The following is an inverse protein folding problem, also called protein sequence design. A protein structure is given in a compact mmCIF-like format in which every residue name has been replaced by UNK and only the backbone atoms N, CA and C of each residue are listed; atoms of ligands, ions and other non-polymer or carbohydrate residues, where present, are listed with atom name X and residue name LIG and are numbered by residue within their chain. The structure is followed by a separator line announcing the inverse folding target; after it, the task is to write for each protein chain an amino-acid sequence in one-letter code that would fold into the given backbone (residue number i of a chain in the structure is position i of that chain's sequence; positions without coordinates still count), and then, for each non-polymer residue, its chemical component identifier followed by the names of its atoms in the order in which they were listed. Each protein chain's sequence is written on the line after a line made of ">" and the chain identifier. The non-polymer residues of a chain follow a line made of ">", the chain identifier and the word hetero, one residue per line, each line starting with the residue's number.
data_IF_196577685269
#
_entry.id   IF_196577685269
#
_cell.length_a   1.000
_cell.length_b   1.000
_cell.length_c   1.000
_cell.angle_alpha   90.00
_cell.angle_beta   90.00
_cell.angle_gamma   90.00
#
_symmetry.space_group_name_H-M   'P 1'
#
loop_
_entity.id
_entity.type
_entity.pdbx_description
1 polymer ?
#
# COMPACT_ATOMS: atom_id res chain seq x y z
N UNK A 1 -6.94 -18.83 -33.55
CA UNK A 1 -5.44 -18.24 -34.55
C UNK A 1 -5.26 -16.85 -33.91
N UNK A 2 -3.76 -16.47 -34.25
CA UNK A 2 -3.40 -15.36 -33.99
C UNK A 2 -4.39 -14.24 -34.80
N UNK A 3 -4.27 -12.66 -34.03
CA UNK A 3 -4.66 -11.62 -35.11
C UNK A 3 -3.79 -11.13 -34.34
N UNK A 4 -3.67 -10.40 -36.09
CA UNK A 4 -2.75 -9.03 -36.33
C UNK A 4 -2.90 -7.89 -36.69
N UNK A 5 -2.77 -6.79 -36.82
CA UNK A 5 -2.99 -5.42 -37.01
C UNK A 5 -2.01 -4.56 -37.08
N UNK A 6 -1.47 -3.70 -38.37
CA UNK A 6 -0.48 -2.94 -38.37
C UNK A 6 -0.54 -1.84 -37.68
N UNK A 7 -2.07 -1.28 -38.09
CA UNK A 7 -2.78 -0.29 -37.27
C UNK A 7 -3.59 -0.45 -35.66
N UNK A 8 -4.42 -0.13 -35.29
CA UNK A 8 -5.82 -0.25 -34.56
C UNK A 8 -6.15 -1.72 -34.87
N UNK A 9 -6.15 -2.63 -33.71
CA UNK A 9 -7.33 -3.44 -33.79
C UNK A 9 -8.61 -3.52 -32.65
N UNK A 10 -9.71 -3.87 -33.28
CA UNK A 10 -11.20 -3.77 -32.21
C UNK A 10 -11.24 -5.08 -32.50
N UNK A 11 -11.61 -6.10 -31.58
CA UNK A 11 -12.34 -7.30 -31.40
C UNK A 11 -13.82 -7.12 -30.17
N UNK A 12 -14.90 -7.20 -30.72
CA UNK A 12 -16.11 -7.10 -29.89
C UNK A 12 -17.01 -8.60 -30.05
N UNK A 13 -17.31 -9.13 -29.11
CA UNK A 13 -18.35 -9.95 -28.84
C UNK A 13 -19.79 -10.04 -28.28
N UNK A 14 -20.63 -10.53 -28.72
CA UNK A 14 -22.11 -9.77 -27.89
C UNK A 14 -22.06 -10.97 -26.42
N UNK A 15 -21.32 -11.81 -26.54
CA UNK A 15 -20.98 -12.76 -25.24
C UNK A 15 -19.68 -13.37 -24.74
N UNK A 16 -19.18 -14.31 -25.39
CA UNK A 16 -17.97 -14.81 -24.96
C UNK A 16 -16.55 -14.19 -26.19
N UNK A 17 -15.72 -13.53 -25.74
CA UNK A 17 -14.26 -13.48 -26.17
C UNK A 17 -13.18 -14.17 -26.02
N UNK A 18 -12.94 -15.43 -26.48
CA UNK A 18 -11.63 -16.22 -26.08
C UNK A 18 -10.50 -16.44 -27.43
N UNK A 19 -9.97 -15.91 -27.31
CA UNK A 19 -8.38 -15.74 -28.23
C UNK A 19 -7.31 -16.95 -27.37
N UNK A 20 -6.99 -17.72 -28.62
CA UNK A 20 -5.97 -18.89 -28.38
C UNK A 20 -4.81 -18.86 -28.87
N UNK A 21 -4.73 -17.45 -29.60
CA UNK A 21 -3.66 -16.58 -30.55
C UNK A 21 -3.10 -15.54 -29.97
N UNK A 22 -2.14 -15.15 -30.66
CA UNK A 22 -1.57 -13.84 -29.78
C UNK A 22 -2.37 -12.73 -30.40
N UNK A 23 -2.79 -11.49 -29.61
CA UNK A 23 -3.16 -10.58 -30.08
C UNK A 23 -2.03 -9.48 -30.18
N UNK A 24 -1.82 -8.82 -31.46
CA UNK A 24 -0.95 -7.92 -31.78
C UNK A 24 -1.57 -7.22 -32.62
N UNK A 25 -1.78 -5.59 -32.12
CA UNK A 25 -1.54 -4.33 -32.50
C UNK A 25 -0.54 -3.37 -32.38
N UNK A 26 -0.35 -2.77 -34.14
CA UNK A 26 1.09 -1.47 -34.38
C UNK A 26 -0.24 -0.43 -33.40
N UNK A 27 -0.92 -0.34 -33.50
CA UNK A 27 -1.81 0.78 -32.64
C UNK A 27 -2.68 0.89 -31.64
N UNK A 28 -3.60 1.08 -31.31
CA UNK A 28 -4.68 0.66 -30.00
C UNK A 28 -5.48 -0.69 -30.45
N UNK A 29 -5.37 -1.45 -29.04
CA UNK A 29 -6.23 -2.31 -28.88
C UNK A 29 -7.25 -2.52 -28.39
N UNK A 30 -7.92 -3.35 -28.53
CA UNK A 30 -9.68 -2.76 -28.15
C UNK A 30 -10.15 -4.43 -27.96
N UNK A 31 -10.74 -5.07 -26.77
CA UNK A 31 -10.87 -6.60 -26.62
C UNK A 31 -12.56 -6.26 -25.60
N UNK A 32 -13.48 -6.23 -26.10
CA UNK A 32 -14.66 -6.22 -25.78
C UNK A 32 -15.92 -7.14 -25.64
N UNK A 33 -16.32 -8.20 -24.57
CA UNK A 33 -16.76 -9.13 -24.83
C UNK A 33 -18.14 -8.92 -23.65
N UNK A 34 -19.62 -9.49 -23.96
CA UNK A 34 -20.84 -8.88 -23.27
C UNK A 34 -20.68 -9.59 -22.17
N UNK A 35 -19.95 -10.38 -21.91
CA UNK A 35 -19.75 -11.79 -20.55
C UNK A 35 -18.24 -11.92 -20.35
N UNK A 36 -17.65 -12.47 -20.73
CA UNK A 36 -16.19 -13.40 -20.42
C UNK A 36 -15.24 -12.65 -21.52
N UNK A 37 -14.46 -12.35 -21.20
CA UNK A 37 -12.67 -12.18 -22.12
C UNK A 37 -11.51 -13.01 -21.68
N UNK A 38 -11.10 -13.87 -22.10
CA UNK A 38 -10.06 -14.74 -22.26
C UNK A 38 -9.18 -14.44 -23.08
N UNK A 39 -7.67 -14.03 -22.57
CA UNK A 39 -6.93 -14.17 -23.90
C UNK A 39 -5.92 -15.38 -23.30
N UNK A 40 -5.51 -16.17 -24.10
CA UNK A 40 -4.68 -17.33 -23.74
C UNK A 40 -2.94 -17.55 -24.17
N UNK A 41 -2.84 -16.20 -25.13
CA UNK A 41 -1.54 -15.96 -25.20
C UNK A 41 -1.13 -14.55 -25.07
N UNK A 42 -0.46 -14.27 -25.43
CA UNK A 42 0.13 -12.45 -25.15
C UNK A 42 -0.60 -11.49 -26.04
N UNK A 43 -0.76 -10.38 -25.39
CA UNK A 43 -1.62 -9.00 -25.77
C UNK A 43 -0.37 -8.14 -25.76
N UNK A 44 -0.33 -7.50 -27.04
CA UNK A 44 0.98 -6.62 -27.85
C UNK A 44 0.08 -5.67 -27.92
N UNK A 45 0.22 -3.98 -27.88
CA UNK A 45 -0.24 -3.21 -28.52
C UNK A 45 0.70 -1.84 -28.96
N UNK A 46 0.95 -1.11 -29.89
CA UNK A 46 2.12 -0.71 -29.66
C UNK A 46 1.48 0.99 -28.73
N UNK A 47 0.10 1.29 -28.52
CA UNK A 47 -0.59 2.06 -28.07
C UNK A 47 -1.43 1.73 -27.08
N UNK A 48 -2.24 2.05 -26.81
CA UNK A 48 -3.79 1.75 -25.50
C UNK A 48 -3.70 0.39 -25.36
N UNK A 49 -3.92 -0.26 -24.19
CA UNK A 49 -4.91 -1.32 -24.26
C UNK A 49 -6.30 -1.24 -23.69
N UNK A 50 -7.20 -1.66 -24.31
CA UNK A 50 -8.52 -1.71 -23.40
C UNK A 50 -9.64 -3.11 -23.84
N UNK A 51 -9.14 -3.35 -22.02
CA UNK A 51 -9.98 -4.92 -22.01
C UNK A 51 -11.17 -4.38 -21.26
N UNK A 52 -12.61 -5.17 -21.89
CA UNK A 52 -13.45 -5.16 -20.41
C UNK A 52 -14.75 -6.37 -21.08
N UNK A 53 -15.24 -6.81 -20.16
CA UNK A 53 -16.40 -7.59 -20.17
C UNK A 53 -17.44 -7.50 -18.77
N UNK A 54 -18.46 -7.76 -19.23
CA UNK A 54 -19.61 -7.65 -18.39
C UNK A 54 -19.30 -8.43 -16.84
N UNK A 55 -18.74 -9.37 -17.08
CA UNK A 55 -18.45 -10.34 -15.92
C UNK A 55 -17.11 -10.30 -16.02
N UNK A 56 -16.14 -11.41 -16.19
CA UNK A 56 -14.93 -12.04 -15.78
C UNK A 56 -14.22 -11.64 -16.98
N UNK A 57 -12.77 -11.03 -16.59
CA UNK A 57 -11.49 -10.81 -17.84
C UNK A 57 -10.23 -11.96 -16.66
N UNK A 58 -9.89 -12.19 -18.35
CA UNK A 58 -8.32 -13.50 -17.85
C UNK A 58 -7.77 -13.58 -19.01
N UNK A 59 -6.77 -12.75 -18.46
CA UNK A 59 -5.21 -12.82 -19.22
C UNK A 59 -4.35 -13.64 -18.99
N UNK A 60 -4.27 -15.09 -19.64
CA UNK A 60 -3.30 -15.99 -19.13
C UNK A 60 -1.43 -15.91 -19.23
N UNK A 61 -1.57 -14.93 -20.38
CA UNK A 61 -0.07 -14.66 -20.52
C UNK A 61 -0.04 -13.01 -20.26
N UNK A 62 1.66 -12.51 -21.02
CA UNK A 62 1.97 -11.34 -20.80
C UNK A 62 0.44 -10.28 -21.82
N UNK A 63 0.59 -9.14 -21.01
CA UNK A 63 0.07 -7.86 -21.67
C UNK A 63 1.00 -6.60 -21.97
N UNK A 64 1.13 -6.37 -22.95
CA UNK A 64 1.93 -5.24 -22.99
C UNK A 64 1.08 -4.34 -24.13
N UNK A 65 1.30 -2.93 -22.87
CA UNK A 65 0.96 -1.67 -24.05
C UNK A 65 2.05 -0.56 -23.52
N UNK A 66 1.95 -0.40 -25.36
CA UNK A 66 2.87 1.00 -25.38
C UNK A 66 2.24 1.92 -24.39
N UNK A 67 0.96 2.23 -24.69
CA UNK A 67 0.50 3.83 -23.85
C UNK A 67 -0.08 2.96 -23.06
N UNK A 68 -1.49 3.43 -22.59
CA UNK A 68 -1.78 3.35 -21.64
C UNK A 68 -2.48 1.75 -21.28
N UNK A 69 -3.32 1.11 -20.98
CA UNK A 69 -3.96 -0.01 -20.14
C UNK A 69 -5.11 0.64 -19.33
N UNK A 70 -6.35 0.11 -19.92
CA UNK A 70 -7.56 0.29 -19.19
C UNK A 70 -8.40 -1.19 -19.12
N UNK A 71 -8.60 -1.61 -17.87
CA UNK A 71 -9.70 -2.90 -17.44
C UNK A 71 -10.99 -2.58 -16.92
N UNK A 72 -12.17 -2.60 -17.49
CA UNK A 72 -13.39 -2.49 -17.48
C UNK A 72 -14.30 -3.61 -16.73
N UNK A 73 -14.00 -4.08 -15.78
CA UNK A 73 -14.73 -5.73 -15.36
C UNK A 73 -15.65 -5.47 -15.00
N UNK A 74 -16.84 -6.28 -14.50
CA UNK A 74 -18.22 -6.52 -14.63
C UNK A 74 -17.87 -7.38 -13.54
N UNK A 75 -17.10 -8.48 -13.07
CA UNK A 75 -16.47 -9.13 -12.07
C UNK A 75 -15.59 -9.09 -11.23
N UNK A 76 -14.52 -10.14 -12.06
CA UNK A 76 -13.54 -10.40 -11.69
C UNK A 76 -12.34 -10.46 -12.99
N UNK A 77 -11.46 -9.67 -12.10
CA UNK A 77 -10.31 -9.64 -12.89
C UNK A 77 -9.15 -10.26 -13.09
N UNK A 78 -8.37 -11.24 -13.64
CA UNK A 78 -7.21 -12.34 -13.45
C UNK A 78 -6.09 -11.96 -14.12
N UNK A 79 -5.14 -11.66 -13.70
CA UNK A 79 -3.55 -11.66 -14.40
C UNK A 79 -2.66 -12.28 -14.32
N UNK A 80 -2.58 -13.90 -15.05
CA UNK A 80 -1.74 -14.40 -13.97
C UNK A 80 -0.09 -14.71 -15.26
N UNK A 81 0.06 -13.50 -16.50
CA UNK A 81 1.19 -12.93 -17.09
C UNK A 81 1.59 -12.10 -16.62
N UNK A 82 2.60 -11.78 -16.53
CA UNK A 82 3.33 -10.00 -16.73
C UNK A 82 2.12 -8.77 -17.29
N UNK A 83 1.98 -7.59 -16.65
CA UNK A 83 1.88 -6.48 -17.27
C UNK A 83 2.19 -5.72 -17.37
N UNK A 84 2.64 -4.80 -18.24
CA UNK A 84 3.71 -3.94 -18.51
C UNK A 84 2.81 -2.76 -19.87
N UNK A 85 2.87 -1.75 -19.40
CA UNK A 85 2.53 -0.12 -19.73
C UNK A 85 3.53 0.92 -19.76
N UNK A 86 3.87 1.61 -21.10
CA UNK A 86 4.40 2.62 -21.00
C UNK A 86 3.51 3.88 -20.48
N UNK A 87 2.21 4.05 -20.17
CA UNK A 87 1.61 4.91 -19.36
C UNK A 87 0.93 4.46 -18.33
N UNK A 88 -0.32 5.53 -17.90
CA UNK A 88 -1.27 4.69 -16.92
C UNK A 88 -1.56 3.68 -17.13
N UNK A 89 -1.80 2.54 -15.79
CA UNK A 89 -3.01 1.45 -15.51
C UNK A 89 -4.09 2.08 -14.99
N UNK A 90 -5.20 1.78 -15.52
CA UNK A 90 -6.70 2.00 -14.93
C UNK A 90 -7.14 0.38 -14.60
N UNK A 91 -7.75 -0.08 -13.49
CA UNK A 91 -8.32 -1.39 -13.26
C UNK A 91 -9.52 -0.81 -12.64
N UNK A 92 -10.68 -1.01 -13.27
CA UNK A 92 -12.58 -0.92 -12.37
C UNK A 92 -12.96 -2.35 -12.39
N UNK A 93 -13.07 -3.03 -11.23
CA UNK A 93 -13.31 -4.07 -10.93
C UNK A 93 -14.79 -4.52 -10.06
N UNK A 94 -15.49 -4.89 -10.61
CA UNK A 94 -16.77 -4.75 -10.14
C UNK A 94 -16.67 -6.24 -8.78
N UNK A 95 -15.67 -7.00 -8.32
CA UNK A 95 -15.78 -8.18 -7.71
C UNK A 95 -14.09 -7.88 -7.09
N UNK A 96 -13.62 -9.28 -7.51
CA UNK A 96 -12.13 -9.49 -7.15
C UNK A 96 -11.05 -8.82 -8.39
N UNK A 97 -9.84 -8.64 -8.17
CA UNK A 97 -8.63 -8.53 -8.81
C UNK A 97 -7.44 -9.10 -8.31
N UNK A 98 -7.23 -10.43 -8.98
CA UNK A 98 -5.76 -10.93 -8.38
C UNK A 98 -4.44 -10.83 -9.57
N UNK A 99 -3.99 -10.66 -8.91
CA UNK A 99 -2.61 -10.28 -9.94
C UNK A 99 -1.50 -11.39 -9.44
N UNK A 100 -1.19 -12.38 -10.37
CA UNK A 100 -0.34 -13.42 -10.40
C UNK A 100 0.96 -13.18 -11.09
N UNK A 101 0.87 -12.49 -12.02
CA UNK A 101 2.20 -12.29 -12.74
C UNK A 101 2.66 -10.98 -12.31
N UNK A 102 3.95 -10.51 -12.27
CA UNK A 102 4.32 -8.31 -11.94
C UNK A 102 3.36 -7.62 -13.03
N UNK A 103 3.53 -6.63 -12.62
CA UNK A 103 3.16 -4.92 -12.97
C UNK A 103 4.27 -4.09 -12.84
N UNK A 104 4.14 -3.77 -14.22
CA UNK A 104 4.94 -2.35 -13.94
C UNK A 104 4.32 -1.44 -14.84
N UNK A 105 4.16 -0.25 -14.34
CA UNK A 105 3.86 1.12 -15.34
C UNK A 105 4.79 2.11 -15.27
N UNK A 106 4.96 2.77 -16.53
CA UNK A 106 5.77 3.93 -16.35
C UNK A 106 4.76 5.04 -15.64
N UNK A 107 3.16 5.03 -16.43
CA UNK A 107 2.48 6.04 -15.47
C UNK A 107 1.99 5.84 -14.61
N UNK A 108 0.84 6.45 -13.80
CA UNK A 108 0.03 6.41 -12.65
C UNK A 108 -0.59 5.06 -12.58
N UNK A 109 -0.90 4.27 -11.53
CA UNK A 109 -1.52 3.04 -11.16
C UNK A 109 -2.59 3.43 -10.39
N UNK A 110 -3.94 3.39 -10.77
CA UNK A 110 -5.49 3.34 -10.46
C UNK A 110 -6.22 2.18 -10.50
N UNK A 111 -6.14 1.61 -9.10
CA UNK A 111 -7.35 -0.16 -8.71
C UNK A 111 -8.20 0.55 -8.33
N UNK A 112 -9.43 0.24 -8.73
CA UNK A 112 -10.92 0.35 -8.04
C UNK A 112 -11.65 -1.27 -8.15
N UNK A 113 -11.67 -1.61 -7.04
CA UNK A 113 -12.48 -2.76 -6.68
C UNK A 113 -13.18 -3.21 -5.54
N UNK A 114 -13.97 -3.65 -6.02
CA UNK A 114 -15.86 -3.79 -4.97
C UNK A 114 -15.34 -4.53 -3.64
N UNK A 115 -14.68 -5.86 -4.03
CA UNK A 115 -14.36 -6.53 -2.99
C UNK A 115 -12.86 -6.87 -2.55
N UNK A 116 -12.03 -8.02 -3.11
CA UNK A 116 -10.83 -8.00 -2.89
C UNK A 116 -10.11 -7.36 -4.06
N UNK A 117 -8.66 -6.69 -3.74
CA UNK A 117 -7.75 -6.76 -4.43
C UNK A 117 -6.43 -7.73 -3.75
N UNK A 118 -5.59 -8.61 -4.53
CA UNK A 118 -4.78 -9.14 -4.26
C UNK A 118 -3.91 -9.79 -5.37
N UNK A 119 -2.64 -9.05 -4.47
CA UNK A 119 -1.26 -9.62 -5.09
C UNK A 119 -0.19 -10.41 -4.93
N UNK A 120 -0.57 -11.66 -6.14
CA UNK A 120 0.91 -12.74 -5.49
C UNK A 120 2.13 -12.25 -6.08
N UNK A 121 2.41 -11.33 -7.38
CA UNK A 121 3.51 -10.93 -7.70
C UNK A 121 3.89 -9.20 -7.84
N UNK A 122 5.11 -8.77 -7.71
CA UNK A 122 5.41 -7.51 -7.62
C UNK A 122 4.93 -6.77 -8.70
N UNK A 123 4.27 -5.67 -7.63
CA UNK A 123 3.55 -4.31 -8.45
C UNK A 123 4.75 -3.16 -8.72
N UNK A 124 5.23 -2.51 -9.41
CA UNK A 124 5.92 -1.22 -9.28
C UNK A 124 5.12 -0.26 -10.41
N UNK A 125 4.70 0.76 -9.68
CA UNK A 125 4.22 2.17 -10.65
C UNK A 125 5.46 2.99 -10.37
N UNK A 126 6.05 3.83 -11.28
CA UNK A 126 6.92 4.67 -12.02
C UNK A 126 6.17 6.14 -11.84
N UNK A 127 4.84 6.18 -11.65
CA UNK A 127 3.77 7.44 -11.75
C UNK A 127 3.16 7.04 -9.77
N UNK A 128 2.47 7.94 -9.75
CA UNK A 128 1.36 7.75 -8.65
C UNK A 128 0.53 6.34 -8.87
N UNK A 129 0.42 5.73 -7.24
CA UNK A 129 -0.66 4.65 -7.48
C UNK A 129 -1.66 5.09 -6.30
N UNK A 130 -2.58 4.87 -6.59
CA UNK A 130 -4.25 4.62 -5.72
C UNK A 130 -4.93 3.45 -6.09
N UNK A 131 -5.08 3.12 -5.27
CA UNK A 131 -5.97 1.57 -4.44
C UNK A 131 -6.92 2.34 -3.61
N UNK A 132 -8.13 1.62 -4.40
CA UNK A 132 -9.32 1.87 -3.22
C UNK A 132 -10.14 0.14 -3.69
N UNK A 133 -10.47 -0.56 -2.11
CA UNK A 133 -10.91 -1.87 -2.22
C UNK A 133 -11.62 -2.09 -0.63
N UNK A 134 -12.36 -3.11 -1.18
CA UNK A 134 -12.92 -3.66 0.54
C UNK A 134 -12.36 -4.45 1.16
N UNK A 135 -11.12 -5.11 0.82
CA UNK A 135 -9.94 -5.79 0.82
C UNK A 135 -9.13 -5.97 0.26
N UNK A 136 -7.72 -5.59 1.10
CA UNK A 136 -6.50 -6.01 -0.19
C UNK A 136 -5.57 -7.00 0.56
N UNK A 137 -4.96 -7.61 0.00
CA UNK A 137 -4.33 -8.74 0.41
C UNK A 137 -2.45 -8.74 -0.45
N UNK A 138 -1.45 -8.36 0.06
CA UNK A 138 -0.15 -8.15 -0.81
C UNK A 138 0.63 -9.30 -0.25
N UNK A 139 0.77 -10.10 -1.10
CA UNK A 139 2.41 -11.09 -0.83
C UNK A 139 3.53 -10.88 -1.66
N UNK A 140 3.07 -10.01 -2.79
CA UNK A 140 4.68 -9.71 -2.88
C UNK A 140 4.90 -8.15 -2.91
N UNK A 141 6.30 -7.21 -3.33
CA UNK A 141 6.90 -5.97 -2.99
C UNK A 141 5.21 -5.40 -3.83
N UNK A 142 4.91 -4.27 -3.52
CA UNK A 142 4.64 -2.92 -4.04
C UNK A 142 4.95 -1.49 -3.45
N UNK A 143 5.56 -1.27 -4.75
CA UNK A 143 6.59 -0.01 -4.83
C UNK A 143 5.75 1.07 -5.88
N UNK A 144 5.45 2.26 -5.52
CA UNK A 144 5.82 3.31 -6.60
C UNK A 144 6.86 4.68 -6.15
N UNK A 145 7.04 5.32 -7.14
CA UNK A 145 7.98 6.07 -7.72
C UNK A 145 7.34 7.40 -7.57
N UNK A 146 6.69 7.26 -7.27
CA UNK A 146 5.88 8.81 -6.36
C UNK A 146 4.69 8.51 -5.59
N UNK A 147 3.74 9.13 -5.16
CA UNK A 147 2.81 9.24 -3.57
C UNK A 147 2.00 7.71 -4.21
N UNK A 148 2.00 6.90 -2.31
CA UNK A 148 1.15 5.95 -3.07
C UNK A 148 0.07 6.43 -1.63
N UNK A 149 -1.28 5.93 -2.41
CA UNK A 149 -2.47 6.09 -1.46
C UNK A 149 -3.36 4.78 -1.90
N UNK A 150 -3.79 4.03 -0.48
CA UNK A 150 -4.45 2.94 -0.51
C UNK A 150 -5.67 3.00 0.44
N UNK A 151 -6.78 3.23 0.37
CA UNK A 151 -8.41 3.11 0.82
C UNK A 151 -8.67 2.27 0.77
N UNK A 152 -8.72 1.24 2.00
CA UNK A 152 -9.39 0.14 2.56
C UNK A 152 -10.69 0.30 3.22
N UNK A 153 -11.56 -0.06 2.97
CA UNK A 153 -12.54 0.13 3.51
C UNK A 153 -12.43 -1.28 4.62
N UNK A 154 -12.08 -2.54 5.22
CA UNK A 154 -12.31 -3.32 5.94
C UNK A 154 -10.22 -3.72 6.22
N UNK A 155 -9.78 -5.18 5.50
CA UNK A 155 -8.86 -4.91 6.03
C UNK A 155 -7.46 -4.67 4.76
N UNK A 156 -6.34 -4.31 5.38
CA UNK A 156 -5.17 -4.41 4.46
C UNK A 156 -4.32 -5.55 5.41
N UNK A 157 -4.23 -6.35 4.73
CA UNK A 157 -2.90 -7.39 4.68
C UNK A 157 -1.88 -7.47 4.11
N UNK A 158 -0.42 -7.29 4.91
CA UNK A 158 0.50 -7.17 3.58
C UNK A 158 1.52 -8.12 4.24
N UNK A 159 1.89 -9.53 3.94
CA UNK A 159 2.46 -10.27 4.21
C UNK A 159 3.96 -11.08 3.23
N UNK A 160 5.02 -11.42 3.97
CA UNK A 160 5.90 -11.53 2.89
C UNK A 160 6.65 -10.54 1.86
N UNK A 161 5.93 -9.47 1.90
CA UNK A 161 6.52 -8.62 1.21
C UNK A 161 8.40 -8.32 1.67
N UNK A 162 8.98 -7.90 0.73
CA UNK A 162 10.50 -7.29 1.12
C UNK A 162 9.88 -6.01 1.30
N UNK A 163 9.06 -4.79 0.76
CA UNK A 163 8.98 -3.72 0.56
C UNK A 163 7.31 -3.44 0.36
N UNK A 164 6.65 -2.60 1.51
CA UNK A 164 5.88 -1.51 1.06
C UNK A 164 6.17 -0.30 1.13
N UNK A 165 6.18 0.07 -0.16
CA UNK A 165 7.14 1.80 -0.75
C UNK A 165 6.72 2.78 -1.41
N UNK A 166 6.59 3.98 -1.09
CA UNK A 166 6.76 5.32 -1.73
C UNK A 166 7.91 5.55 -1.92
N UNK A 167 8.80 6.04 -2.67
CA UNK A 167 9.71 7.16 -3.41
C UNK A 167 9.08 8.49 -2.73
N UNK A 168 7.55 9.07 -2.52
CA UNK A 168 7.48 10.08 -2.06
C UNK A 168 6.00 9.86 -0.61
N UNK A 169 5.34 10.74 -0.78
CA UNK A 169 4.08 10.39 0.10
C UNK A 169 3.63 8.82 0.29
N UNK A 170 3.43 8.40 1.37
CA UNK A 170 2.73 7.45 1.33
C UNK A 170 1.45 7.75 2.75
N UNK A 171 0.16 7.15 2.10
CA UNK A 171 -1.27 6.84 2.62
C UNK A 171 -2.18 5.84 2.84
N UNK A 172 -2.34 5.13 4.21
CA UNK A 172 -2.56 3.89 3.58
C UNK A 172 -3.75 4.14 5.19
N UNK A 173 -4.90 4.00 4.88
CA UNK A 173 -6.36 3.97 5.42
C UNK A 173 -6.80 2.59 5.13
N UNK A 174 -7.18 1.99 6.42
CA UNK A 174 -8.08 0.47 6.37
C UNK A 174 -8.64 0.33 7.70
N UNK A 175 -9.48 -0.47 7.78
CA UNK A 175 -10.43 -0.33 9.13
C UNK A 175 -9.03 -1.44 10.22
N UNK A 176 -8.54 -2.41 9.77
CA UNK A 176 -7.81 -3.02 10.26
C UNK A 176 -6.51 -3.23 9.12
N UNK A 177 -5.62 -2.96 9.76
CA UNK A 177 -4.03 -3.15 9.14
C UNK A 177 -2.85 -3.81 10.04
N UNK A 178 -2.72 -5.08 8.90
CA UNK A 178 -1.50 -5.88 9.17
C UNK A 178 -0.74 -5.95 7.95
N UNK A 179 0.51 -5.41 8.52
CA UNK A 179 1.85 -5.16 7.69
C UNK A 179 3.14 -5.61 8.47
N UNK A 180 2.94 -7.22 8.21
CA UNK A 180 3.94 -8.25 8.44
C UNK A 180 4.99 -7.98 7.53
N UNK A 181 5.34 -6.52 6.98
CA UNK A 181 6.45 -5.98 6.05
C UNK A 181 7.20 -5.36 6.23
N UNK A 182 8.60 -4.68 5.73
CA UNK A 182 8.46 -3.45 6.05
C UNK A 182 7.94 -1.83 5.38
N UNK A 183 7.19 -0.93 5.69
CA UNK A 183 6.41 0.03 5.32
C UNK A 183 7.34 1.21 5.19
N UNK A 184 7.74 2.15 3.95
CA UNK A 184 8.74 2.78 3.39
C UNK A 184 8.37 3.77 3.15
N UNK A 185 8.45 5.33 3.57
CA UNK A 185 7.82 6.24 2.13
C UNK A 185 9.06 7.32 2.66
N UNK A 186 9.63 7.45 1.32
CA UNK A 186 11.03 8.66 0.93
C UNK A 186 10.51 10.10 2.02
N UNK A 187 8.94 10.26 1.79
CA UNK A 187 8.20 11.89 2.02
C UNK A 187 7.74 11.50 3.48
N UNK A 188 6.23 12.06 3.47
CA UNK A 188 5.67 11.86 5.05
C UNK A 188 4.76 10.30 4.70
N UNK A 189 4.66 10.04 5.81
CA UNK A 189 3.68 8.79 6.10
C UNK A 189 2.57 9.19 6.90
N UNK A 190 1.69 8.11 6.45
CA UNK A 190 0.41 8.73 7.04
C UNK A 190 -0.42 6.98 7.10
N UNK A 191 -0.59 6.70 7.93
CA UNK A 191 -1.67 5.33 8.08
C UNK A 191 -2.68 5.46 9.06
N UNK A 192 -4.22 5.26 8.83
CA UNK A 192 -4.85 5.49 9.44
C UNK A 192 -5.66 4.34 9.80
N UNK A 193 -6.06 4.25 11.25
CA UNK A 193 -6.86 2.70 11.00
C UNK A 193 -8.18 2.67 12.33
N UNK A 194 -9.06 2.26 11.91
CA UNK A 194 -9.93 2.75 12.73
C UNK A 194 -10.41 2.04 13.83
N UNK A 195 -9.34 0.38 13.99
CA UNK A 195 -9.22 -0.41 15.14
C UNK A 195 -8.07 -0.37 15.50
N UNK A 196 -7.13 -1.58 15.13
CA UNK A 196 -5.89 -2.45 14.94
C UNK A 196 -4.86 -1.80 13.77
N UNK A 197 -3.78 -1.23 14.75
CA UNK A 197 -2.84 -1.18 13.72
C UNK A 197 -1.31 -1.85 14.26
N UNK A 198 -0.95 -2.61 12.89
CA UNK A 198 0.12 -4.06 13.92
C UNK A 198 0.90 -3.53 11.84
N UNK A 199 2.28 -3.21 12.67
CA UNK A 199 3.17 -3.32 11.33
C UNK A 199 4.67 -4.01 12.06
N UNK A 200 5.67 -4.55 11.38
CA UNK A 200 6.77 -5.06 11.33
C UNK A 200 7.64 -3.35 11.85
N UNK A 201 7.83 -2.92 10.43
CA UNK A 201 9.05 -1.58 10.73
C UNK A 201 8.48 -0.70 9.84
N UNK A 202 8.61 0.75 10.58
CA UNK A 202 7.87 1.70 10.04
C UNK A 202 8.87 2.67 10.10
N UNK A 203 9.06 3.27 8.20
CA UNK A 203 9.82 4.43 8.18
C UNK A 203 9.50 5.30 7.25
N UNK A 204 10.39 6.65 7.86
CA UNK A 204 9.76 7.98 6.90
C UNK A 204 10.62 8.59 6.96
N UNK A 205 10.89 9.08 5.98
CA UNK A 205 12.02 10.03 5.34
C UNK A 205 11.18 11.57 5.56
N UNK A 206 10.07 11.79 5.43
CA UNK A 206 9.69 12.98 6.75
C UNK A 206 9.31 12.85 8.06
N UNK A 207 8.17 13.02 8.13
CA UNK A 207 6.85 13.20 8.98
C UNK A 207 6.01 11.80 8.78
N UNK A 208 5.81 11.30 10.04
CA UNK A 208 5.02 10.23 10.70
C UNK A 208 3.85 10.18 10.91
N UNK A 209 2.58 10.24 10.60
CA UNK A 209 1.61 10.49 11.29
C UNK A 209 0.57 8.59 11.18
N UNK A 210 0.47 8.22 12.50
CA UNK A 210 0.12 6.84 12.74
C UNK A 210 -1.04 6.73 13.96
N UNK A 211 -1.95 6.89 13.14
CA UNK A 211 -3.18 6.53 14.36
C UNK A 211 -4.07 5.64 14.15
N UNK A 212 -4.47 4.80 15.20
CA UNK A 212 -4.88 3.73 15.31
C UNK A 212 -6.59 3.72 16.20
N UNK A 213 -7.02 3.34 15.91
CA UNK A 213 -8.54 3.21 16.83
C UNK A 213 -8.30 2.65 18.38
N UNK A 214 -7.76 1.47 18.17
CA UNK A 214 -7.60 1.17 19.60
C UNK A 214 -6.55 0.77 19.93
N UNK A 215 -5.33 -0.04 18.85
CA UNK A 215 -3.99 -0.85 19.76
C UNK A 215 -2.94 -0.45 18.41
N UNK A 216 -2.22 0.42 18.56
CA UNK A 216 -0.84 0.42 17.91
C UNK A 216 0.01 -0.46 17.93
N UNK A 217 0.61 -1.42 17.31
CA UNK A 217 1.87 -2.19 17.63
C UNK A 217 2.95 -1.91 16.26
N UNK A 218 4.10 -1.31 16.61
CA UNK A 218 5.51 -1.85 15.43
C UNK A 218 6.58 -3.06 16.29
N UNK A 219 7.00 -3.35 14.88
CA UNK A 219 8.47 -4.11 16.10
C UNK A 219 9.23 -2.51 15.81
N UNK A 220 9.37 -1.65 15.46
CA UNK A 220 10.21 -0.47 15.03
C UNK A 220 9.36 1.06 14.30
N UNK A 221 9.68 2.13 14.71
CA UNK A 221 9.69 3.15 14.31
C UNK A 221 10.82 3.68 13.95
N UNK A 222 10.73 4.73 12.85
CA UNK A 222 12.02 5.48 12.15
C UNK A 222 11.48 6.47 11.21
N UNK A 223 11.11 7.74 11.84
CA UNK A 223 10.98 9.05 11.45
C UNK A 223 11.67 10.30 11.34
N UNK A 224 12.26 10.73 10.19
CA UNK A 224 13.41 11.58 9.83
C UNK A 224 12.87 13.12 10.47
N UNK A 225 11.19 13.23 9.86
CA UNK A 225 10.87 14.49 10.92
C UNK A 225 10.46 14.03 11.94
N UNK A 226 9.00 14.87 12.10
CA UNK A 226 8.27 14.97 13.09
C UNK A 226 7.36 13.41 13.59
N UNK A 227 6.69 12.96 14.54
CA UNK A 227 5.78 11.62 14.49
C UNK A 227 5.02 12.16 15.70
N UNK A 228 3.74 11.67 15.24
CA UNK A 228 2.17 11.65 15.72
C UNK A 228 1.93 10.24 15.94
N UNK A 229 1.75 9.69 16.88
CA UNK A 229 1.37 8.19 17.15
C UNK A 229 0.41 8.70 18.14
N UNK A 230 -1.03 8.05 17.48
CA UNK A 230 -2.23 7.58 18.21
C UNK A 230 -2.22 6.63 18.22
N UNK A 231 -3.12 6.04 19.67
CA UNK A 231 -3.61 4.86 19.49
C UNK A 231 -5.52 5.27 20.71
N UNK A 232 -6.01 4.47 20.75
CA UNK A 232 -7.15 4.51 21.34
C UNK A 232 -7.11 3.78 22.53
N UNK A 233 -6.18 2.92 22.80
CA UNK A 233 -6.18 2.11 23.80
C UNK A 233 -4.37 2.08 24.34
N UNK A 234 -3.66 1.13 23.18
CA UNK A 234 -1.98 1.11 23.58
C UNK A 234 -1.23 1.28 22.46
N UNK A 235 -0.03 1.66 22.65
CA UNK A 235 0.99 2.04 22.23
C UNK A 235 1.78 1.05 21.79
N UNK A 236 2.34 0.13 21.86
CA UNK A 236 3.45 -0.86 21.44
C UNK A 236 4.56 -0.84 20.34
N UNK A 237 5.50 -0.54 21.11
CA UNK A 237 7.24 -0.36 19.84
C UNK A 237 8.00 -1.11 20.00
N UNK A 238 8.00 -2.66 19.90
CA UNK A 238 8.59 -3.44 20.78
C UNK A 238 10.47 -3.57 20.29
N UNK A 239 10.84 -2.19 20.08
CA UNK A 239 12.44 -1.98 19.76
C UNK A 239 12.06 -0.37 19.77
N UNK A 240 12.82 0.45 18.90
CA UNK A 240 12.77 1.18 18.98
C UNK A 240 12.31 2.55 18.37
N UNK A 241 11.49 3.38 18.60
CA UNK A 241 10.90 4.40 18.05
C UNK A 241 11.85 5.92 18.12
N UNK A 242 12.45 6.12 16.65
CA UNK A 242 13.49 6.83 16.84
C UNK A 242 12.87 8.08 15.87
N UNK A 243 12.53 9.42 16.53
CA UNK A 243 12.48 10.84 15.83
C UNK A 243 13.17 11.98 15.51
N UNK A 244 13.89 12.36 14.34
CA UNK A 244 14.37 13.51 13.95
C UNK A 244 14.00 14.71 14.09
N UNK A 245 12.81 14.80 14.72
CA UNK A 245 11.91 15.85 15.35
C UNK A 245 11.40 15.74 16.34
N UNK A 246 10.11 16.32 16.35
CA UNK A 246 9.47 16.72 17.61
C UNK A 246 8.00 14.81 17.16
N UNK A 247 8.36 14.39 18.78
CA UNK A 247 7.71 12.95 19.25
C UNK A 247 6.27 13.74 20.46
N UNK A 248 5.39 12.82 19.22
CA UNK A 248 4.16 13.26 20.03
C UNK A 248 3.30 11.65 20.33
N UNK A 249 3.28 10.67 21.47
CA UNK A 249 2.43 9.64 21.41
C UNK A 249 1.59 9.48 22.31
N UNK A 250 0.44 9.24 22.03
CA UNK A 250 -0.71 9.16 23.49
C UNK A 250 -1.54 8.42 23.13
N UNK A 251 -2.22 7.48 24.35
CA UNK A 251 -2.88 6.44 24.33
C UNK A 251 -3.56 6.78 25.35
N UNK A 252 -4.94 6.06 25.61
CA UNK A 252 -5.72 6.00 26.40
C UNK A 252 -5.40 5.54 27.80
N UNK A 253 -4.35 4.36 27.47
CA UNK A 253 -4.28 3.30 28.12
C UNK A 253 -2.65 3.17 28.38
N UNK A 254 -2.12 2.17 27.71
CA UNK A 254 -0.61 2.59 27.73
C UNK A 254 0.60 2.79 26.78
N UNK A 255 1.42 3.24 26.95
CA UNK A 255 2.66 3.56 25.91
C UNK A 255 3.85 2.53 26.51
N UNK A 256 4.44 1.59 25.48
CA UNK A 256 5.73 0.81 25.76
C UNK A 256 6.60 0.80 24.54
N UNK A 257 7.69 0.79 24.99
CA UNK A 257 8.64 0.90 24.02
C UNK A 257 10.15 0.16 24.47
N UNK A 258 10.88 0.06 23.41
CA UNK A 258 11.98 -0.48 24.49
C UNK A 258 13.34 0.42 24.67
N UNK A 259 13.25 1.34 23.77
CA UNK A 259 13.83 2.83 23.75
C UNK A 259 13.25 3.86 23.13
N UNK A 260 13.14 5.33 23.33
CA UNK A 260 12.61 6.48 22.88
C UNK A 260 13.25 7.58 22.29
N UNK A 261 13.76 7.72 21.50
CA UNK A 261 14.85 8.95 21.27
C UNK A 261 13.70 9.87 19.87
N UNK A 262 14.21 10.92 20.70
CA UNK A 262 14.14 12.31 19.58
C UNK A 262 14.83 13.44 19.72
N UNK A 263 14.98 13.94 18.57
CA UNK A 263 15.85 15.10 18.37
C UNK A 263 15.46 16.43 18.51
N UNK A 264 14.01 16.49 18.75
CA UNK A 264 13.09 17.71 19.47
C UNK A 264 12.39 17.19 20.31
N UNK A 265 11.54 17.75 20.77
CA UNK A 265 10.73 17.27 22.44
C UNK A 265 9.66 16.03 21.81
N UNK A 266 10.08 15.12 23.32
CA UNK A 266 9.28 14.15 23.07
C UNK A 266 7.93 14.36 23.97
N UNK A 267 6.73 14.51 23.80
CA UNK A 267 5.67 13.99 25.09
C UNK A 267 4.87 12.52 24.55
N UNK A 268 4.88 12.00 25.68
CA UNK A 268 4.19 10.98 25.94
C UNK A 268 3.13 10.91 26.70
N UNK A 269 1.82 10.44 25.95
CA UNK A 269 0.61 11.12 27.63
C UNK A 269 -0.27 9.50 27.22
N UNK A 270 -0.23 8.58 28.51
CA UNK A 270 -0.90 7.58 28.78
C UNK A 270 -2.13 7.80 29.99
N UNK A 271 -3.34 8.14 29.03
CA UNK A 271 -4.52 8.76 30.13
C UNK A 271 -4.70 8.21 31.47
N UNK A 272 -4.71 6.84 31.46
CA UNK A 272 -5.40 6.03 32.59
C UNK A 272 -4.02 4.83 33.21
N UNK A 273 -2.86 4.53 31.69
CA UNK A 273 -2.53 3.37 32.10
C UNK A 273 -0.56 4.15 32.70
N UNK A 274 0.01 3.63 32.06
CA UNK A 274 1.73 3.00 32.20
C UNK A 274 2.12 3.48 31.11
N UNK A 275 3.33 4.72 31.22
CA UNK A 275 4.92 4.66 30.10
C UNK A 275 5.75 4.03 30.77
N UNK A 276 6.24 2.70 29.84
CA UNK A 276 7.14 2.13 30.33
C UNK A 276 8.30 2.22 28.54
N UNK A 277 9.25 2.38 29.49
CA UNK A 277 10.82 2.12 28.54
C UNK A 277 11.53 1.25 28.99
N UNK A 278 11.89 0.07 28.42
CA UNK A 278 12.80 -0.70 29.14
C UNK A 278 14.18 -0.42 29.13
N UNK A 279 14.54 0.40 27.98
CA UNK A 279 15.63 1.56 28.04
C UNK A 279 15.40 2.09 28.74
N UNK A 280 15.81 3.45 27.17
CA UNK A 280 15.77 4.66 28.06
C UNK A 280 14.78 5.90 27.06
N UNK A 281 14.59 6.90 27.53
CA UNK A 281 13.96 7.74 27.11
C UNK A 281 14.82 9.20 26.91
N UNK A 282 15.25 9.40 25.67
CA UNK A 282 15.93 10.65 25.45
C UNK A 282 15.70 11.48 24.52
N UNK A 283 15.75 12.89 24.80
CA UNK A 283 15.34 13.91 24.00
C UNK A 283 16.36 15.25 23.89
N UNK A 284 16.84 15.85 22.67
CA UNK A 284 17.79 16.72 22.73
C UNK A 284 16.89 18.19 22.94
N UNK A 285 15.78 18.15 22.99
CA UNK A 285 15.21 19.50 23.81
C UNK A 285 14.20 18.87 25.23
N UNK A 286 12.79 19.26 25.22
CA UNK A 286 12.30 18.48 26.44
C UNK A 286 11.82 17.41 26.26
N UNK A 287 11.65 16.53 27.59
CA UNK A 287 10.81 15.54 27.51
C UNK A 287 9.62 15.13 28.37
N UNK A 288 8.79 15.60 28.44
CA UNK A 288 7.57 15.58 29.06
C UNK A 288 6.75 14.07 29.05
N UNK A 289 6.82 13.58 29.98
CA UNK A 289 6.04 12.39 30.25
C UNK A 289 4.37 12.12 31.43
N UNK A 290 3.72 11.92 30.99
CA UNK A 290 2.40 12.33 31.38
C UNK A 290 1.58 10.77 31.71
N UNK A 291 1.21 10.54 32.89
CA UNK A 291 0.95 8.59 33.17
C UNK A 291 0.96 8.57 34.63
N UNK A 292 -0.20 7.36 34.64
CA UNK A 292 -0.46 6.99 36.39
C UNK A 292 0.78 6.37 36.99
N UNK A 293 1.57 5.53 36.11
CA UNK A 293 2.83 4.84 36.09
C UNK A 293 3.64 5.34 35.44
N UNK A 294 5.42 5.09 35.15
CA UNK A 294 6.21 5.49 34.87
C UNK A 294 7.15 4.75 35.35
N UNK A 295 7.61 3.45 34.31
CA UNK A 295 9.08 3.23 34.36
C UNK A 295 9.85 2.73 33.08
N UNK A 296 10.97 3.52 33.62
CA UNK A 296 12.29 3.35 32.92
C UNK A 296 13.28 3.09 33.34
N UNK A 297 13.49 2.00 32.67
CA UNK A 297 14.59 1.26 32.76
C UNK A 297 16.34 1.35 32.95
N UNK A 298 16.63 2.41 31.89
CA UNK A 298 17.55 3.13 31.03
C UNK A 298 18.01 4.06 31.98
N UNK A 299 17.12 5.18 32.03
CA UNK A 299 17.46 6.50 32.73
C UNK A 299 16.15 7.59 31.10
N UNK A 300 16.38 8.83 31.83
CA UNK A 300 15.82 9.72 30.84
C UNK A 300 16.94 10.63 30.85
N UNK A 301 16.98 11.04 29.77
CA UNK A 301 17.87 11.69 29.59
C UNK A 301 17.03 13.37 28.38
N UNK A 302 16.66 14.36 28.58
CA UNK A 302 16.63 15.63 28.21
C UNK A 302 17.73 16.64 28.19
N UNK A 303 17.48 17.25 27.32
CA UNK A 303 18.22 18.53 27.36
C UNK A 303 18.06 19.93 27.84
N UNK A 304 18.17 21.04 28.87
CA UNK A 304 18.09 22.25 29.34
C UNK A 304 17.78 23.44 28.37
N UNK A 305 17.27 23.51 27.63
CA UNK A 305 17.24 25.50 26.96
C UNK A 305 17.56 26.33 28.15
#
# INVERSE_FOLDING_TARGET
>A
GEVRSDGDAMLTAGYHLTTDGALTAGGALTAKAGSYLTTKETVTAGKDVYLSAGKDVKTERTVTAGGALTAQVGKDLITNGTVTTGGALTANVGNNFTINGAITTDGDLSVTVKDLFETNAAVLSHGAVQVEAQNVKLYADFASDKNLAMTVHNYLYAEYLKDLSSKADATLKARFATLDSDVHADGKLTIETEDKLSAENISAGGDAALNAGTVFWARSVDAAGNADIKAGKRIVVARDLNVGGDLNAQANEDIAAKNIMSKGKATLTAQTGEIRADGSVRSDAEAVLTAKDITIGGGISAKRN
#
